data_IF_957741552729
#
_entry.id   IF_957741552729
#
_cell.length_a   1.000
_cell.length_b   1.000
_cell.length_c   1.000
_cell.angle_alpha   90.00
_cell.angle_beta   90.00
_cell.angle_gamma   90.00
#
_symmetry.space_group_name_H-M   'P 1'
#
loop_
_entity.id
_entity.type
_entity.pdbx_description
1 polymer ?
#
# COMPACT_ATOMS: atom_id res chain seq x y z
N UNK A 1 1.52 23.99 -12.56
CA UNK A 1 0.61 22.42 -13.32
C UNK A 1 0.62 21.91 -13.01
N UNK A 2 0.94 21.21 -11.43
CA UNK A 2 0.34 19.93 -10.75
C UNK A 2 -1.40 20.20 -10.03
N UNK A 3 -1.58 21.06 -9.70
CA UNK A 3 -3.14 22.18 -9.42
C UNK A 3 -3.99 21.84 -10.45
N UNK A 4 -3.30 22.35 -11.60
CA UNK A 4 -3.99 22.34 -12.56
C UNK A 4 -4.69 21.32 -13.49
N UNK A 5 -3.45 20.07 -13.37
CA UNK A 5 -4.32 19.00 -13.34
C UNK A 5 -4.81 18.18 -12.84
N UNK A 6 -4.80 18.71 -11.12
CA UNK A 6 -6.21 17.98 -10.22
C UNK A 6 -7.43 18.57 -10.60
N UNK A 7 -6.89 19.83 -10.99
CA UNK A 7 -8.87 20.66 -11.81
C UNK A 7 -8.93 20.12 -12.92
N UNK A 8 -8.32 19.79 -13.92
CA UNK A 8 -8.84 18.78 -14.86
C UNK A 8 -9.19 17.58 -14.56
N UNK A 9 -8.86 16.86 -13.97
CA UNK A 9 -9.29 15.30 -13.38
C UNK A 9 -10.55 15.84 -12.96
N UNK A 10 -10.73 16.72 -11.80
CA UNK A 10 -11.86 16.94 -10.78
C UNK A 10 -13.25 17.48 -12.34
N UNK A 11 -12.63 18.32 -13.03
CA UNK A 11 -13.72 18.67 -13.76
C UNK A 11 -14.30 17.96 -15.09
N UNK A 12 -13.60 16.89 -14.98
CA UNK A 12 -13.90 15.48 -15.90
C UNK A 12 -14.20 14.53 -14.81
N UNK A 13 -14.77 14.75 -13.48
CA UNK A 13 -15.44 13.77 -12.78
C UNK A 13 -14.62 12.65 -12.44
N UNK A 14 -13.46 12.64 -12.60
CA UNK A 14 -12.36 12.19 -11.74
C UNK A 14 -11.30 12.35 -10.70
N UNK A 15 -11.25 11.73 -9.40
CA UNK A 15 -11.22 11.43 -8.49
C UNK A 15 -9.10 10.87 -8.37
N UNK A 16 -8.35 11.64 -7.65
CA UNK A 16 -7.10 11.76 -8.02
C UNK A 16 -6.28 11.18 -6.62
N UNK A 17 -6.07 10.11 -6.50
CA UNK A 17 -5.39 9.03 -5.56
C UNK A 17 -4.27 9.42 -5.47
N UNK A 18 -3.19 9.89 -4.19
CA UNK A 18 -2.31 10.09 -3.75
C UNK A 18 -1.54 8.98 -3.23
N UNK A 19 -0.22 8.47 -3.83
CA UNK A 19 0.64 7.40 -2.87
C UNK A 19 1.32 8.28 -1.68
N UNK A 20 1.47 8.33 -0.42
CA UNK A 20 1.90 9.44 0.60
C UNK A 20 3.15 7.80 1.44
N UNK A 21 3.87 8.58 1.42
CA UNK A 21 4.93 7.51 2.37
C UNK A 21 5.27 8.18 3.71
N UNK A 22 4.54 8.21 4.42
CA UNK A 22 5.17 8.50 5.60
C UNK A 22 6.49 7.47 6.39
N UNK A 23 6.24 6.41 5.52
CA UNK A 23 7.04 5.17 6.43
C UNK A 23 8.32 5.29 7.16
N UNK A 24 9.01 5.87 5.68
CA UNK A 24 10.47 6.13 6.22
C UNK A 24 10.83 7.36 5.11
N UNK A 25 12.29 7.75 4.71
CA UNK A 25 12.84 9.04 3.94
C UNK A 25 14.50 8.41 4.13
N UNK A 26 15.46 8.91 3.08
CA UNK A 26 16.38 8.52 2.44
C UNK A 26 17.63 9.06 3.34
N UNK A 27 18.44 8.79 3.65
CA UNK A 27 19.64 9.63 4.07
C UNK A 27 20.60 10.36 3.35
N UNK A 28 20.02 10.63 2.66
CA UNK A 28 20.38 12.22 1.58
C UNK A 28 20.88 13.58 2.57
N UNK A 29 22.00 13.98 2.46
CA UNK A 29 22.44 14.94 3.43
C UNK A 29 22.08 16.06 3.57
N UNK A 30 21.19 16.62 2.31
CA UNK A 30 20.19 17.55 2.03
C UNK A 30 19.12 17.89 2.26
N UNK A 31 18.62 16.71 2.85
CA UNK A 31 17.18 16.26 3.31
C UNK A 31 16.57 16.32 4.97
N UNK A 32 16.51 15.45 5.48
CA UNK A 32 15.93 15.27 6.66
C UNK A 32 17.21 14.66 7.56
N UNK A 33 17.75 13.57 7.12
CA UNK A 33 18.81 13.14 7.87
C UNK A 33 19.87 14.37 8.69
N UNK A 34 19.95 14.15 10.31
CA UNK A 34 20.46 14.84 10.87
C UNK A 34 20.07 16.00 10.89
N UNK A 35 19.07 16.50 10.38
CA UNK A 35 18.78 17.86 10.31
C UNK A 35 18.94 19.25 10.68
N UNK A 36 19.61 18.76 12.33
CA UNK A 36 20.13 20.15 12.75
C UNK A 36 20.91 19.60 13.41
N UNK A 37 21.83 18.71 13.31
CA UNK A 37 22.94 17.74 13.79
C UNK A 37 22.99 17.11 15.09
N UNK A 38 21.71 16.66 14.93
CA UNK A 38 21.03 15.32 15.69
C UNK A 38 19.78 14.91 15.06
N UNK A 39 19.90 13.61 15.18
CA UNK A 39 18.46 12.60 15.33
C UNK A 39 17.41 13.40 15.57
N UNK A 40 16.90 14.29 14.55
CA UNK A 40 15.87 14.90 14.82
C UNK A 40 14.73 14.57 14.34
N UNK A 41 14.13 13.87 12.90
CA UNK A 41 12.77 13.38 12.07
C UNK A 41 13.03 11.99 12.24
N UNK A 42 14.45 11.10 12.11
CA UNK A 42 14.73 9.70 12.68
C UNK A 42 14.70 9.72 14.13
N UNK A 43 14.09 8.05 14.10
CA UNK A 43 14.75 7.76 15.65
C UNK A 43 16.32 7.55 16.30
N UNK A 44 16.80 8.01 17.36
CA UNK A 44 17.96 7.80 17.19
C UNK A 44 18.75 6.95 18.00
N UNK A 45 18.02 5.89 18.05
CA UNK A 45 18.03 3.92 18.41
C UNK A 45 18.46 3.58 16.80
N UNK A 46 18.86 3.14 16.10
CA UNK A 46 19.27 2.50 14.94
C UNK A 46 18.48 1.41 14.27
N UNK A 47 18.20 0.70 15.85
CA UNK A 47 17.07 -0.54 15.58
C UNK A 47 16.06 -0.19 15.62
N UNK A 48 15.37 1.20 15.72
CA UNK A 48 14.28 1.62 15.29
C UNK A 48 14.36 2.31 14.11
N UNK A 49 15.14 3.23 14.19
CA UNK A 49 15.50 4.48 13.52
C UNK A 49 16.03 4.28 11.91
N UNK A 50 16.21 2.79 11.64
CA UNK A 50 16.78 2.29 10.25
C UNK A 50 15.90 1.33 9.62
N UNK A 51 15.83 0.93 8.45
CA UNK A 51 15.18 -0.02 7.67
C UNK A 51 16.76 -0.34 6.86
N UNK A 52 16.75 -1.94 7.29
CA UNK A 52 18.29 -2.14 6.84
C UNK A 52 18.29 -2.95 5.48
N UNK A 53 17.22 -3.28 5.06
CA UNK A 53 17.06 -4.02 3.54
C UNK A 53 17.14 -2.88 2.73
N UNK A 54 16.48 -1.58 2.95
CA UNK A 54 16.54 -0.15 1.98
C UNK A 54 17.28 0.82 1.87
N UNK A 55 18.17 0.63 3.29
CA UNK A 55 19.02 2.12 3.40
C UNK A 55 18.47 3.34 3.60
N UNK A 56 17.41 3.10 4.45
CA UNK A 56 16.84 4.39 4.66
C UNK A 56 16.35 4.60 6.19
N UNK A 57 16.35 5.77 6.65
CA UNK A 57 15.82 5.97 8.20
C UNK A 57 14.05 6.25 8.45
N UNK A 58 13.99 6.25 9.18
CA UNK A 58 12.58 5.39 10.00
C UNK A 58 12.16 6.68 10.75
N UNK A 59 10.37 7.64 11.04
CA UNK A 59 10.91 8.81 11.16
C UNK A 59 10.16 8.40 12.98
N UNK A 60 10.68 9.43 13.94
CA UNK A 60 10.23 9.20 15.41
C UNK A 60 8.90 9.62 15.46
N UNK A 61 7.83 8.63 15.19
CA UNK A 61 6.70 8.99 15.71
C UNK A 61 6.31 9.23 16.82
N UNK A 62 7.14 8.60 17.96
CA UNK A 62 6.92 9.14 19.46
C UNK A 62 6.97 10.56 19.38
N UNK A 63 8.14 11.66 18.42
CA UNK A 63 8.38 12.67 18.85
C UNK A 63 7.11 13.79 18.47
N UNK A 64 6.28 14.55 18.89
CA UNK A 64 5.53 15.32 18.61
C UNK A 64 5.48 16.49 17.25
N UNK A 65 6.95 16.86 17.15
CA UNK A 65 6.83 17.72 16.16
C UNK A 65 7.16 16.84 14.76
N UNK A 66 7.35 15.64 15.15
CA UNK A 66 7.83 14.62 13.68
C UNK A 66 6.01 14.34 13.70
N UNK A 67 5.44 14.07 14.18
CA UNK A 67 4.23 13.44 14.04
C UNK A 67 3.51 14.41 13.69
N UNK A 68 3.30 15.64 13.77
CA UNK A 68 3.21 17.32 13.48
C UNK A 68 3.02 17.13 12.23
N UNK A 69 4.74 17.17 11.68
CA UNK A 69 4.76 17.53 10.40
C UNK A 69 4.48 16.30 9.82
N UNK A 70 4.29 15.00 9.50
CA UNK A 70 3.77 14.21 8.77
C UNK A 70 1.77 14.16 8.59
N UNK A 71 1.35 14.50 9.85
CA UNK A 71 -0.22 14.59 9.78
C UNK A 71 -0.42 15.47 9.04
N UNK A 72 0.23 16.85 9.20
CA UNK A 72 0.46 18.11 8.12
C UNK A 72 0.59 18.31 7.26
N UNK A 73 1.78 16.94 6.61
CA UNK A 73 1.79 16.98 5.19
C UNK A 73 0.28 16.08 4.83
N UNK A 74 -0.12 15.15 5.31
CA UNK A 74 -1.20 14.30 4.89
C UNK A 74 -2.47 15.78 4.27
N UNK A 75 -2.87 16.47 5.72
CA UNK A 75 -3.85 17.78 5.07
C UNK A 75 -3.34 18.59 4.38
N UNK A 76 -2.11 18.71 3.96
CA UNK A 76 -1.83 19.57 2.96
C UNK A 76 -1.98 19.44 1.90
N UNK A 77 -2.08 18.15 1.83
CA UNK A 77 -2.08 17.49 0.17
C UNK A 77 -3.63 17.73 0.14
N UNK A 78 -4.20 16.95 0.76
CA UNK A 78 -5.84 17.24 0.72
C UNK A 78 -6.43 18.14 0.78
N UNK A 79 -6.04 19.23 1.50
CA UNK A 79 -6.90 20.53 1.64
C UNK A 79 -5.94 22.01 0.46
N UNK A 80 -4.54 21.56 -0.07
CA UNK A 80 -4.29 22.67 -0.74
C UNK A 80 -3.98 22.01 -1.70
N UNK A 81 -4.05 20.94 -2.71
CA UNK A 81 -4.34 20.52 -3.84
C UNK A 81 -5.67 19.83 -4.00
N UNK A 82 -6.36 19.46 -3.13
CA UNK A 82 -7.41 18.96 -3.62
C UNK A 82 -7.74 17.82 -3.61
N UNK A 83 -6.45 16.22 -3.38
CA UNK A 83 -6.22 15.65 -3.14
C UNK A 83 -7.40 14.52 -2.85
N UNK A 84 -8.16 13.39 -3.38
CA UNK A 84 -9.44 12.54 -2.97
C UNK A 84 -9.18 12.04 -1.83
N UNK A 85 -7.82 11.16 -2.07
CA UNK A 85 -7.24 9.69 -1.36
C UNK A 85 -6.07 10.10 -0.88
N UNK A 86 -5.39 9.44 -0.09
CA UNK A 86 -3.94 9.26 -0.09
C UNK A 86 -4.07 7.40 0.01
N UNK A 87 -3.08 6.76 -0.40
CA UNK A 87 -2.56 4.99 0.10
C UNK A 87 -1.19 5.34 0.45
N UNK A 88 -1.30 4.54 1.49
CA UNK A 88 0.13 4.13 2.63
C UNK A 88 0.86 2.85 1.94
N UNK A 89 1.62 2.59 1.39
CA UNK A 89 2.85 1.74 1.12
C UNK A 89 3.20 0.54 2.28
N UNK A 90 3.69 -0.54 2.31
CA UNK A 90 4.11 -1.11 3.05
C UNK A 90 3.42 -0.94 4.44
N UNK A 91 2.34 -0.53 5.41
CA UNK A 91 2.02 -0.25 6.69
C UNK A 91 2.72 -1.38 7.38
N UNK A 92 3.13 -2.63 7.10
CA UNK A 92 3.70 -3.47 7.87
C UNK A 92 5.39 -3.14 8.24
N UNK A 93 6.00 -1.92 7.75
CA UNK A 93 7.39 -1.55 8.28
C UNK A 93 7.21 -0.67 9.03
N UNK A 94 6.08 0.06 9.32
CA UNK A 94 5.81 0.99 10.62
C UNK A 94 4.90 0.12 11.58
N UNK A 95 4.32 -0.52 11.75
CA UNK A 95 3.61 -1.03 12.60
C UNK A 95 4.61 -1.71 13.71
N UNK A 96 5.36 -2.79 12.76
CA UNK A 96 6.14 -3.75 13.23
C UNK A 96 7.84 -3.17 13.61
N UNK A 97 8.17 -3.48 15.29
CA UNK A 97 9.21 -3.08 15.19
C UNK A 97 10.58 -4.44 14.78
N UNK A 98 10.29 -5.48 14.95
CA UNK A 98 10.98 -6.26 14.16
C UNK A 98 11.11 -6.58 12.66
N UNK A 99 9.80 -5.50 12.14
CA UNK A 99 9.83 -5.67 10.56
C UNK A 99 11.05 -5.96 9.74
N UNK A 100 11.86 -7.12 9.07
CA UNK A 100 12.88 -6.82 8.16
C UNK A 100 14.48 -6.99 9.07
N UNK A 101 13.81 -7.96 10.53
CA UNK A 101 15.19 -7.23 11.13
C UNK A 101 15.23 -8.98 11.69
N UNK A 102 16.14 -9.73 12.03
CA UNK A 102 16.97 -11.14 12.98
C UNK A 102 16.30 -11.01 14.13
N UNK A 103 16.42 -12.08 14.98
CA UNK A 103 16.43 -11.72 16.47
C UNK A 103 17.81 -11.18 17.16
N UNK A 104 17.43 -10.52 17.99
CA UNK A 104 18.77 -9.65 18.64
C UNK A 104 18.91 -8.31 18.01
N UNK A 105 18.21 -8.08 16.65
CA UNK A 105 18.67 -6.86 15.96
C UNK A 105 17.43 -5.99 16.18
N UNK A 106 16.25 -6.09 16.98
CA UNK A 106 15.28 -5.33 17.65
C UNK A 106 15.12 -5.37 19.37
N UNK A 107 14.32 -4.16 19.38
CA UNK A 107 13.80 -4.05 20.82
C UNK A 107 12.12 -4.14 21.26
N UNK A 108 11.49 -5.16 22.07
CA UNK A 108 10.04 -4.81 22.21
C UNK A 108 9.67 -3.78 22.51
N UNK A 109 8.42 -3.14 22.41
CA UNK A 109 7.94 -2.35 22.96
C UNK A 109 7.24 -2.26 24.70
N UNK A 110 6.75 -1.42 25.85
CA UNK A 110 7.04 -1.51 26.82
C UNK A 110 6.05 -2.10 27.53
N UNK A 111 5.27 -3.37 26.44
CA UNK A 111 4.56 -4.21 27.17
C UNK A 111 4.93 -5.75 26.52
N UNK A 112 6.23 -5.71 26.08
CA UNK A 112 7.00 -6.93 25.48
C UNK A 112 6.38 -7.24 24.39
N UNK A 113 5.74 -6.22 23.49
CA UNK A 113 5.29 -6.97 22.17
C UNK A 113 6.19 -6.74 20.81
N UNK A 114 5.87 -7.21 19.68
CA UNK A 114 6.81 -6.50 18.38
C UNK A 114 5.80 -5.37 17.74
N UNK A 115 4.91 -4.99 18.83
CA UNK A 115 3.99 -3.42 17.86
C UNK A 115 4.64 -2.50 18.16
N UNK A 116 5.21 -1.63 17.29
CA UNK A 116 5.17 -0.31 16.80
C UNK A 116 4.23 0.80 17.45
N UNK A 117 3.87 0.77 18.97
CA UNK A 117 2.62 1.45 19.48
C UNK A 117 3.16 3.05 19.15
N UNK A 118 4.08 3.41 18.78
CA UNK A 118 3.97 5.47 18.26
C UNK A 118 3.51 5.56 17.05
N UNK A 119 4.21 4.09 15.67
CA UNK A 119 3.31 4.53 14.83
C UNK A 119 2.05 3.78 14.31
N UNK A 120 1.55 3.13 15.68
CA UNK A 120 0.01 2.42 15.29
C UNK A 120 -0.75 4.02 15.69
N UNK A 121 -0.53 4.72 16.87
CA UNK A 121 -0.99 5.64 17.18
C UNK A 121 -1.10 6.97 16.52
N UNK A 122 0.14 6.72 15.95
CA UNK A 122 0.11 8.21 14.89
C UNK A 122 -0.62 7.78 13.69
N UNK A 123 -0.84 7.07 13.01
CA UNK A 123 -1.47 6.34 12.14
C UNK A 123 -3.21 6.14 12.37
N UNK A 124 -3.42 6.18 13.31
CA UNK A 124 -4.84 6.05 13.78
C UNK A 124 -5.06 7.85 14.10
N UNK A 125 -4.14 7.94 14.51
CA UNK A 125 -4.35 9.70 15.00
C UNK A 125 -4.50 10.75 13.46
N UNK A 126 -3.50 10.24 12.45
CA UNK A 126 -3.95 10.56 11.12
C UNK A 126 -5.17 10.96 10.22
N UNK A 127 -5.66 9.31 10.41
CA UNK A 127 -6.78 8.98 9.76
C UNK A 127 -7.94 9.46 10.65
N UNK A 128 -7.84 10.04 12.01
CA UNK A 128 -8.88 10.60 12.62
C UNK A 128 -9.21 12.15 12.82
N UNK A 129 -7.92 12.55 12.41
CA UNK A 129 -8.03 13.62 11.70
C UNK A 129 -8.51 14.21 10.44
N UNK A 130 -7.97 13.25 9.29
CA UNK A 130 -8.16 13.56 7.82
C UNK A 130 -9.64 13.42 8.21
N UNK A 131 -10.56 12.36 8.84
CA UNK A 131 -11.78 12.09 8.69
C UNK A 131 -12.70 13.18 9.16
N UNK A 132 -12.48 13.99 10.43
CA UNK A 132 -12.44 15.29 11.24
C UNK A 132 -12.35 16.67 10.41
N UNK A 133 -11.37 16.75 9.95
CA UNK A 133 -10.92 17.93 9.40
C UNK A 133 -11.41 18.03 7.83
N UNK A 134 -11.54 16.92 6.83
CA UNK A 134 -11.96 16.90 5.26
C UNK A 134 -12.75 15.82 5.04
N UNK A 135 -13.89 16.72 5.29
CA UNK A 135 -15.14 15.77 4.95
C UNK A 135 -14.79 14.89 3.34
N UNK A 136 -15.12 13.81 3.26
CA UNK A 136 -15.21 12.84 2.41
C UNK A 136 -13.51 11.89 1.58
N UNK A 137 -12.89 13.32 2.54
CA UNK A 137 -10.90 11.93 2.40
C UNK A 137 -11.10 10.43 2.88
N UNK A 138 -10.36 9.94 2.26
CA UNK A 138 -10.29 7.94 2.06
C UNK A 138 -8.83 8.11 2.33
N UNK A 139 -8.60 6.98 3.15
CA UNK A 139 -7.14 6.52 2.97
C UNK A 139 -7.04 5.09 2.62
N UNK A 140 -6.18 4.48 2.37
CA UNK A 140 -5.83 3.06 1.97
C UNK A 140 -4.46 2.50 2.64
N UNK A 141 -4.72 1.18 3.03
CA UNK A 141 -3.58 0.58 3.54
C UNK A 141 -3.44 -0.22 2.48
N UNK A 142 -2.03 -0.88 2.38
CA UNK A 142 -1.39 -1.67 1.79
C UNK A 142 -0.28 -2.50 3.12
N UNK A 143 -0.76 -3.62 3.64
CA UNK A 143 -0.19 -3.84 4.66
C UNK A 143 -0.38 -5.86 4.36
N UNK A 144 0.95 -6.35 4.78
CA UNK A 144 0.87 -7.55 4.62
C UNK A 144 1.10 -8.61 5.43
N UNK A 145 0.97 -8.58 6.57
CA UNK A 145 1.12 -9.34 7.98
C UNK A 145 -0.03 -9.95 8.57
N UNK A 146 -1.27 -9.53 8.08
CA UNK A 146 -2.62 -10.36 8.53
C UNK A 146 -2.83 -8.95 9.92
N UNK A 147 -2.62 -8.33 10.25
CA UNK A 147 -2.65 -6.72 10.80
C UNK A 147 -4.29 -7.12 11.64
N UNK A 148 -4.83 -6.79 12.25
CA UNK A 148 -6.43 -7.35 12.29
C UNK A 148 -6.91 -5.68 12.36
N UNK A 149 -8.29 -5.45 11.86
CA UNK A 149 -8.85 -4.04 11.89
C UNK A 149 -8.22 -3.05 10.92
N UNK A 150 -7.26 -2.91 10.16
CA UNK A 150 -6.18 -2.12 9.54
C UNK A 150 -7.42 -0.87 8.79
N UNK A 151 -8.71 -1.16 8.52
CA UNK A 151 -9.31 -0.82 7.70
C UNK A 151 -11.49 -0.46 8.87
N UNK A 152 -11.03 -0.48 9.95
CA UNK A 152 -11.97 -0.45 10.83
C UNK A 152 -11.95 0.60 11.84
N UNK A 153 -12.89 1.33 12.21
CA UNK A 153 -12.63 2.31 13.39
C UNK A 153 -11.64 2.41 14.64
N UNK A 154 -11.04 3.46 14.92
CA UNK A 154 -10.32 3.10 15.96
C UNK A 154 -10.68 2.76 17.08
N UNK A 155 -12.27 3.99 17.52
CA UNK A 155 -13.03 2.99 18.76
C UNK A 155 -13.55 1.43 18.78
N UNK A 156 -13.50 0.83 17.34
CA UNK A 156 -13.32 -1.17 17.64
C UNK A 156 -11.78 -1.36 17.60
N UNK A 157 -10.68 -0.41 18.00
CA UNK A 157 -9.23 -0.87 18.22
C UNK A 157 -8.44 -1.12 16.73
N UNK A 158 -9.21 -0.22 15.51
CA UNK A 158 -8.23 -0.79 14.06
C UNK A 158 -7.60 1.16 13.93
N UNK A 159 -6.68 0.48 12.57
CA UNK A 159 -5.41 1.61 12.29
C UNK A 159 -6.66 3.14 11.60
N UNK A 160 -7.92 3.09 11.45
CA UNK A 160 -8.49 3.80 10.72
C UNK A 160 -8.69 3.90 9.57
N UNK A 161 -8.14 3.34 8.72
CA UNK A 161 -8.05 3.59 7.54
C UNK A 161 -9.41 2.87 6.57
N UNK A 162 -9.64 3.39 5.69
CA UNK A 162 -11.38 3.01 4.52
C UNK A 162 -10.88 1.50 4.27
N UNK A 163 -10.12 1.52 3.12
CA UNK A 163 -9.61 0.12 2.90
C UNK A 163 -8.08 -0.05 3.50
N UNK A 164 -8.27 -1.59 2.85
CA UNK A 164 -7.34 -2.49 3.12
C UNK A 164 -6.68 -3.22 1.19
N UNK A 165 -5.86 -2.97 0.91
CA UNK A 165 -5.19 -3.96 -0.27
C UNK A 165 -5.86 -5.72 0.04
N UNK A 166 -6.22 -6.36 -0.83
CA UNK A 166 -6.44 -7.87 -0.25
C UNK A 166 -5.25 -8.60 -1.12
N UNK A 167 -4.09 -8.42 -0.75
CA UNK A 167 -3.32 -9.21 -1.26
C UNK A 167 -2.83 -10.25 -1.15
N UNK A 168 -3.76 -11.05 -0.65
CA UNK A 168 -4.03 -12.65 -0.46
C UNK A 168 -4.65 -12.66 -1.36
N UNK A 169 -5.94 -12.23 -1.83
CA UNK A 169 -6.92 -12.01 -3.17
C UNK A 169 -5.75 -12.40 -4.46
N UNK A 170 -4.76 -11.14 -4.18
CA UNK A 170 -4.63 -10.72 -5.44
C UNK A 170 -2.83 -11.91 -6.19
N UNK A 171 -2.01 -12.62 -4.68
CA UNK A 171 -1.19 -13.18 -4.75
C UNK A 171 -2.22 -14.78 -5.28
N UNK A 172 -3.19 -15.29 -4.65
CA UNK A 172 -3.97 -16.58 -5.26
C UNK A 172 -4.64 -16.69 -6.02
N UNK A 173 -5.18 -15.04 -6.83
CA UNK A 173 -5.85 -15.52 -8.29
C UNK A 173 -4.31 -15.47 -9.06
N UNK A 174 -3.43 -14.66 -8.92
CA UNK A 174 -2.65 -14.76 -10.04
C UNK A 174 -1.75 -15.71 -10.27
N UNK A 175 -1.54 -16.64 -9.20
CA UNK A 175 -1.16 -17.93 -9.02
C UNK A 175 -1.77 -19.15 -9.84
N UNK A 176 -3.42 -19.01 -9.54
CA UNK A 176 -4.21 -19.63 -10.12
C UNK A 176 -3.88 -18.96 -12.03
N UNK A 177 -3.83 -18.04 -12.08
CA UNK A 177 -4.13 -17.43 -13.54
C UNK A 177 -2.65 -17.88 -14.34
N UNK A 178 -1.71 -18.33 -13.55
CA UNK A 178 -0.68 -19.08 -14.22
C UNK A 178 -0.42 -20.56 -14.53
N UNK A 179 -1.32 -20.99 -13.71
CA UNK A 179 -1.34 -22.56 -13.78
C UNK A 179 -2.04 -22.58 -15.45
N UNK A 180 -1.45 -23.91 -16.05
CA UNK A 180 -2.14 -24.40 -17.46
C UNK A 180 -3.96 -25.15 -17.10
N UNK A 181 -4.57 -24.76 -17.52
CA UNK A 181 -5.87 -25.22 -17.59
C UNK A 181 -6.24 -26.15 -17.21
N UNK A 182 -5.53 -27.15 -17.68
CA UNK A 182 -5.78 -29.02 -16.77
C UNK A 182 -5.89 -28.91 -15.44
N UNK A 183 -4.39 -28.03 -15.03
CA UNK A 183 -4.12 -28.11 -13.43
C UNK A 183 -5.10 -27.30 -12.63
N UNK A 184 -5.57 -26.25 -13.24
CA UNK A 184 -6.54 -25.35 -11.81
C UNK A 184 -7.63 -26.27 -11.33
N UNK A 185 -8.19 -27.63 -11.88
CA UNK A 185 -9.15 -28.43 -10.97
C UNK A 185 -8.53 -29.20 -9.44
N UNK A 186 -7.14 -28.56 -9.63
CA UNK A 186 -6.17 -28.72 -8.23
C UNK A 186 -6.04 -27.65 -7.03
N UNK A 187 -6.42 -26.67 -7.77
CA UNK A 187 -6.31 -25.21 -7.14
C UNK A 187 -7.12 -24.68 -7.14
N UNK A 188 -8.65 -24.84 -7.29
CA UNK A 188 -9.69 -24.07 -7.21
C UNK A 188 -10.15 -23.41 -5.89
N UNK A 189 -9.11 -24.02 -5.02
CA UNK A 189 -9.57 -22.85 -3.55
C UNK A 189 -8.65 -21.71 -3.84
N UNK A 190 -7.65 -21.35 -4.66
CA UNK A 190 -6.88 -19.81 -5.07
C UNK A 190 -8.46 -19.09 -5.47
N UNK A 191 -9.11 -19.89 -6.68
CA UNK A 191 -10.03 -18.33 -6.66
C UNK A 191 -11.45 -18.43 -5.56
N UNK A 192 -11.74 -19.31 -4.83
CA UNK A 192 -12.71 -19.04 -3.87
C UNK A 192 -12.09 -18.51 -2.32
N UNK A 193 -11.23 -18.72 -1.92
CA UNK A 193 -10.72 -18.65 -0.90
C UNK A 193 -10.42 -17.13 -0.09
N UNK A 194 -10.49 -16.01 -1.57
CA UNK A 194 -10.42 -14.74 -0.51
C UNK A 194 -11.86 -14.27 -0.30
N UNK A 195 -12.89 -14.95 -0.53
CA UNK A 195 -14.08 -14.62 -0.09
C UNK A 195 -14.81 -15.36 1.51
N UNK A 196 -13.93 -16.00 2.00
CA UNK A 196 -14.04 -16.31 3.62
C UNK A 196 -13.80 -15.16 4.05
N UNK A 197 -12.44 -14.30 4.29
CA UNK A 197 -12.63 -13.19 4.88
C UNK A 197 -12.72 -12.13 4.32
N UNK A 198 -13.13 -11.73 2.64
CA UNK A 198 -13.34 -10.86 2.06
C UNK A 198 -14.30 -9.35 2.77
N UNK A 199 -14.95 -9.73 4.03
CA UNK A 199 -15.76 -9.16 4.85
C UNK A 199 -15.29 -8.50 6.24
N UNK A 200 -13.95 -9.29 6.17
CA UNK A 200 -13.48 -8.77 7.46
C UNK A 200 -12.62 -7.71 6.94
N UNK A 201 -12.41 -7.05 6.50
CA UNK A 201 -12.08 -5.73 6.18
C UNK A 201 -12.90 -5.18 4.80
N UNK A 202 -12.31 -3.71 4.19
CA UNK A 202 -13.17 -3.05 3.25
C UNK A 202 -12.04 -3.33 2.15
N UNK A 203 -12.02 -4.36 1.16
CA UNK A 203 -11.05 -4.50 0.29
C UNK A 203 -11.19 -3.71 -1.03
N UNK A 204 -10.13 -3.31 -1.54
CA UNK A 204 -9.47 -3.07 -2.56
C UNK A 204 -8.65 -4.53 -3.44
N UNK A 205 -9.10 -4.65 -4.88
CA UNK A 205 -8.37 -5.82 -5.69
C UNK A 205 -7.51 -4.97 -6.37
N UNK A 206 -5.84 -5.50 -5.73
CA UNK A 206 -5.16 -4.73 -6.26
C UNK A 206 -4.22 -5.60 -8.10
N UNK A 207 -3.89 -5.14 -9.04
CA UNK A 207 -2.94 -5.47 -9.87
C UNK A 207 -2.25 -4.26 -10.05
N UNK A 208 -1.55 -3.89 -9.21
CA UNK A 208 -0.70 -2.95 -9.11
C UNK A 208 0.60 -2.97 -9.99
N UNK A 209 1.60 -1.52 -10.05
CA UNK A 209 2.94 -1.98 -10.50
C UNK A 209 3.69 -2.86 -10.07
N UNK A 210 3.90 -3.17 -9.08
CA UNK A 210 4.77 -3.93 -8.08
C UNK A 210 4.39 -5.43 -9.37
N UNK A 211 3.63 -5.89 -9.55
CA UNK A 211 2.66 -7.19 -10.11
C UNK A 211 3.36 -6.92 -11.96
N UNK A 212 3.95 -6.12 -11.93
CA UNK A 212 4.52 -6.19 -13.18
C UNK A 212 6.03 -5.52 -13.49
N UNK A 213 6.67 -5.97 -12.94
CA UNK A 213 8.22 -5.72 -12.75
C UNK A 213 9.13 -7.02 -12.30
N UNK A 214 10.40 -6.83 -12.14
CA UNK A 214 11.78 -7.49 -11.39
C UNK A 214 11.13 -8.95 -11.88
N UNK A 215 11.03 -9.11 -13.02
CA UNK A 215 10.65 -10.47 -14.03
C UNK A 215 9.82 -11.31 -13.24
N UNK A 216 8.85 -10.63 -13.11
CA UNK A 216 7.46 -11.37 -12.75
C UNK A 216 6.79 -11.21 -13.55
N UNK A 217 7.01 -11.03 -15.05
CA UNK A 217 6.35 -10.52 -16.12
C UNK A 217 4.96 -9.54 -16.14
N UNK A 218 4.58 -9.55 -17.27
CA UNK A 218 3.42 -8.22 -17.66
C UNK A 218 2.02 -9.61 -17.18
N UNK A 219 1.13 -8.78 -16.79
CA UNK A 219 -0.23 -9.71 -16.64
C UNK A 219 -0.75 -10.54 -17.60
N UNK A 220 -0.82 -10.29 -18.70
CA UNK A 220 -0.75 -11.40 -20.31
C UNK A 220 0.32 -12.46 -20.07
N UNK A 221 1.89 -11.67 -19.79
CA UNK A 221 2.47 -12.91 -19.70
C UNK A 221 2.49 -13.92 -18.98
N UNK A 222 1.56 -13.51 -17.94
CA UNK A 222 1.55 -14.65 -16.72
C UNK A 222 0.45 -15.57 -17.04
N UNK A 223 0.05 -15.92 -18.38
CA UNK A 223 -1.09 -16.45 -18.74
C UNK A 223 -0.52 -16.97 -19.58
N UNK A 224 -1.44 -18.64 -19.63
CA UNK A 224 -0.87 -20.05 -20.10
C UNK A 224 -1.38 -19.94 -21.62
N UNK A 225 -0.93 -21.13 -22.60
CA UNK A 225 -0.74 -21.27 -23.78
C UNK A 225 -0.64 -19.97 -24.77
N UNK A 226 -1.14 -20.31 -26.43
CA UNK A 226 -1.03 -19.85 -27.40
C UNK A 226 -1.41 -18.10 -26.83
N UNK A 227 -0.85 -17.05 -27.78
CA UNK A 227 -1.52 -15.72 -27.61
C UNK A 227 -2.97 -15.75 -27.61
N UNK A 228 -3.67 -16.72 -28.45
CA UNK A 228 -5.30 -16.59 -28.34
C UNK A 228 -6.01 -16.82 -26.55
N UNK A 229 -5.35 -17.37 -26.21
CA UNK A 229 -5.62 -18.45 -25.22
C UNK A 229 -4.74 -17.05 -24.33
N UNK A 230 -4.20 -16.65 -24.05
CA UNK A 230 -3.51 -15.60 -23.54
C UNK A 230 -4.78 -14.56 -23.08
N UNK A 231 -4.81 -13.85 -24.17
CA UNK A 231 -5.56 -12.85 -24.07
C UNK A 231 -7.10 -13.51 -23.65
N UNK A 232 -8.11 -14.52 -24.08
CA UNK A 232 -8.50 -15.19 -23.39
C UNK A 232 -8.47 -15.13 -21.88
N UNK A 233 -7.51 -15.74 -21.16
CA UNK A 233 -7.56 -15.88 -19.52
C UNK A 233 -7.35 -14.57 -19.08
N UNK A 234 -6.62 -13.47 -19.89
CA UNK A 234 -6.78 -12.14 -19.56
C UNK A 234 -8.34 -11.44 -19.14
N UNK A 235 -8.97 -11.32 -19.58
CA UNK A 235 -10.32 -11.00 -19.96
C UNK A 235 -10.81 -11.56 -19.15
N UNK A 236 -11.08 -13.40 -19.19
CA UNK A 236 -11.77 -13.93 -18.06
C UNK A 236 -11.50 -13.46 -16.09
N UNK A 237 -10.16 -13.13 -16.28
CA UNK A 237 -9.37 -12.86 -15.35
C UNK A 237 -10.56 -11.45 -14.78
N UNK A 238 -9.94 -10.17 -15.90
CA UNK A 238 -10.60 -9.02 -15.61
C UNK A 238 -12.23 -9.20 -15.00
N UNK A 239 -13.27 -9.98 -16.06
CA UNK A 239 -14.26 -10.49 -15.63
C UNK A 239 -14.46 -10.33 -14.25
N UNK A 240 -13.43 -11.67 -13.87
CA UNK A 240 -13.32 -12.05 -12.52
C UNK A 240 -13.13 -11.20 -11.32
N UNK A 241 -12.46 -10.49 -11.70
CA UNK A 241 -11.79 -9.18 -10.68
C UNK A 241 -13.39 -8.57 -10.40
N UNK A 242 -13.81 -7.88 -11.62
CA UNK A 242 -14.83 -6.80 -11.64
C UNK A 242 -16.05 -7.46 -10.97
N UNK A 243 -16.66 -8.84 -11.06
CA UNK A 243 -17.36 -9.41 -10.04
C UNK A 243 -17.10 -9.72 -9.38
N UNK A 244 -15.88 -9.79 -9.00
CA UNK A 244 -15.51 -10.42 -7.16
C UNK A 244 -15.91 -9.16 -5.99
N UNK A 245 -16.51 -9.20 -4.90
CA UNK A 245 -16.56 -8.19 -4.24
C UNK A 245 -15.15 -7.25 -3.63
N UNK A 246 -15.75 -5.96 -3.68
CA UNK A 246 -14.49 -5.34 -3.32
C UNK A 246 -13.91 -4.04 -4.09
N UNK A 247 -13.84 -2.65 -3.89
CA UNK A 247 -12.89 -1.83 -4.70
C UNK A 247 -11.57 -2.30 -5.91
N UNK A 248 -11.41 -1.67 -7.17
CA UNK A 248 -10.44 -2.32 -8.09
C UNK A 248 -9.28 -1.24 -8.55
N UNK A 249 -8.14 -1.59 -8.48
CA UNK A 249 -7.40 -1.03 -9.12
C UNK A 249 -6.22 -1.67 -10.12
N UNK A 250 -6.33 -1.08 -11.24
CA UNK A 250 -5.14 -1.52 -12.61
C UNK A 250 -4.50 -0.45 -12.68
N UNK A 251 -3.08 -1.22 -12.96
CA UNK A 251 -2.10 -0.09 -12.86
C UNK A 251 -1.95 0.01 -14.74
N UNK A 252 -1.58 1.25 -15.04
CA UNK A 252 -1.37 1.37 -16.75
C UNK A 252 -0.68 0.82 -17.50
N UNK A 253 -1.19 0.22 -18.78
CA UNK A 253 -0.63 -0.79 -19.41
C UNK A 253 -1.35 -2.45 -19.87
N UNK A 254 -2.08 -2.39 -18.13
CA UNK A 254 -2.85 -3.69 -17.80
C UNK A 254 -3.78 -4.01 -19.09
N UNK A 255 -4.83 -2.06 -19.53
CA UNK A 255 -5.45 -2.30 -19.35
C UNK A 255 -6.42 -2.57 -20.94
N UNK A 256 -4.94 -2.71 -21.86
CA UNK A 256 -4.55 -2.71 -23.16
C UNK A 256 -3.42 -4.46 -23.17
N UNK A 257 -3.46 -5.00 -22.43
CA UNK A 257 -2.10 -5.67 -21.95
C UNK A 257 -1.31 -6.00 -23.12
N UNK A 258 -0.10 -4.97 -22.17
CA UNK A 258 1.17 -4.78 -22.66
C UNK A 258 1.53 -6.16 -22.41
N UNK A 259 2.40 -6.29 -23.66
CA UNK A 259 3.15 -7.65 -23.04
C UNK A 259 4.57 -7.62 -22.01
N UNK A 260 5.50 -6.60 -22.10
CA UNK A 260 6.44 -6.26 -21.43
C UNK A 260 6.23 -5.98 -20.29
N UNK A 261 7.52 -5.96 -19.54
CA UNK A 261 7.01 -5.29 -17.92
C UNK A 261 7.30 -3.63 -18.49
N UNK A 262 6.69 -3.58 -16.83
CA UNK A 262 6.74 -2.11 -16.88
C UNK A 262 8.21 -1.45 -16.36
N UNK A 263 8.65 -0.08 -17.35
CA UNK A 263 9.86 -0.06 -17.52
C UNK A 263 9.50 1.65 -17.09
N UNK A 264 9.85 2.27 -15.76
CA UNK A 264 9.49 3.70 -15.41
C UNK A 264 10.61 4.67 -16.72
N UNK A 265 11.80 4.26 -17.10
CA UNK A 265 12.80 5.24 -17.87
C UNK A 265 12.43 4.90 -19.37
N UNK A 266 10.50 3.99 -19.36
CA UNK A 266 10.18 4.28 -20.80
C UNK A 266 8.76 4.24 -21.00
N UNK A 267 8.39 4.95 -21.77
CA UNK A 267 6.92 4.92 -22.24
C UNK A 267 6.38 3.97 -22.18
N UNK A 268 4.86 3.67 -22.21
CA UNK A 268 4.13 2.28 -22.37
C UNK A 268 4.38 1.97 -23.95
#
# INVERSE_FOLDING_TARGET
DFRYFIDAAHAAGLNVILDWVPGHFPTDDFALAEFDGTNLYEHSDPREGYHQDWNTLIYNYGRREVSNFLVGNALYWIERFGIDALRVDAVASMIYRDYSRKEGEWIPNEFGGRENLEAIEFLRNTNRILGEQVSGAVTMAEESTDFPGVSRPQDMGGLGFWYKWNLGWMHDTLDYMKLDPVYRQYHHDKLTFGILYNYTENFVLPLSHDEVVHGKKSILDRMPGDAWQKFANLRAYYGWMWAFPGKKLLFMGNEFAQGREWNHDASL
#
